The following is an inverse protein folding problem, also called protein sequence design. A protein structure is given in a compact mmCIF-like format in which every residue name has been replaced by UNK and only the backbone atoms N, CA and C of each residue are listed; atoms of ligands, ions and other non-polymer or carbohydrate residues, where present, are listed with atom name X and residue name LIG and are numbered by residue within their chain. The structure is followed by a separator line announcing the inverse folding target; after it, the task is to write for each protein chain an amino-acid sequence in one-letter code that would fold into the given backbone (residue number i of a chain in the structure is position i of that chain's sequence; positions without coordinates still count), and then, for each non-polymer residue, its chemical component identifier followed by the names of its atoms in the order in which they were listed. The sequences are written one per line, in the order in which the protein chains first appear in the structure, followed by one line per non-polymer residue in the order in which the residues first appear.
data_IF_130392466749
#
_entry.id   IF_130392466749
#
_cell.length_a   1.000
_cell.length_b   1.000
_cell.length_c   1.000
_cell.angle_alpha   90.00
_cell.angle_beta   90.00
_cell.angle_gamma   90.00
#
_symmetry.space_group_name_H-M   'P 1'
#
loop_
_entity.id
_entity.type
_entity.pdbx_description
1 polymer ?
#
# COMPACT_ATOMS: atom_id res chain seq x y z
N UNK A 1 -3.21 -16.80 16.88
CA UNK A 1 -2.08 -15.82 16.05
C UNK A 1 -2.57 -14.97 15.28
N UNK A 2 -2.64 -13.98 15.59
CA UNK A 2 -3.52 -12.86 15.14
C UNK A 2 -2.79 -12.95 13.24
N UNK A 3 -3.64 -13.17 12.20
CA UNK A 3 -3.34 -12.88 10.97
C UNK A 3 -2.42 -11.49 10.54
N UNK A 4 -1.26 -11.57 10.69
CA UNK A 4 -0.62 -9.61 10.30
C UNK A 4 -1.52 -9.48 9.27
N UNK A 5 -1.81 -8.33 9.04
CA UNK A 5 -2.47 -7.93 7.94
C UNK A 5 -1.60 -6.48 7.47
N UNK A 6 -1.23 -6.09 6.32
CA UNK A 6 -0.64 -4.83 5.88
C UNK A 6 -1.65 -4.31 5.16
N UNK A 7 -2.29 -2.59 6.11
CA UNK A 7 -2.73 -2.02 4.94
C UNK A 7 -2.42 -0.90 3.88
N UNK A 8 -2.65 -0.65 3.15
CA UNK A 8 -2.26 0.14 2.00
C UNK A 8 -2.89 1.78 2.19
N UNK A 9 -2.76 2.76 2.32
CA UNK A 9 -3.19 3.66 1.74
C UNK A 9 -2.63 4.58 0.69
N UNK A 10 -2.98 5.84 0.58
CA UNK A 10 -2.86 6.85 -0.16
C UNK A 10 -3.11 7.77 -0.17
N UNK A 11 -1.90 9.08 0.28
CA UNK A 11 -2.64 10.33 0.65
C UNK A 11 -2.77 11.45 -1.11
N UNK A 12 -3.52 12.56 -0.55
CA UNK A 12 -3.90 13.35 -1.74
C UNK A 12 -3.05 13.73 -2.96
N UNK A 13 -1.62 13.73 -2.53
CA UNK A 13 -0.73 13.52 -3.51
C UNK A 13 -0.08 12.62 -4.81
N UNK A 14 -0.53 11.96 -4.10
CA UNK A 14 -0.66 9.90 -4.87
C UNK A 14 0.59 9.87 -3.54
N UNK A 15 1.52 10.07 -2.85
CA UNK A 15 2.05 9.08 -1.85
C UNK A 15 1.30 8.10 -1.46
N UNK A 16 2.24 6.24 -1.42
CA UNK A 16 1.36 5.54 -1.21
C UNK A 16 2.58 5.14 0.38
N UNK A 17 1.29 4.24 0.99
CA UNK A 17 1.72 4.34 2.56
C UNK A 17 1.75 2.68 2.67
N UNK A 18 2.41 2.06 3.90
CA UNK A 18 1.70 1.00 4.45
C UNK A 18 2.03 0.71 5.74
N UNK A 19 1.17 0.24 6.52
CA UNK A 19 0.79 -0.07 7.60
C UNK A 19 0.26 -1.82 8.61
N UNK A 20 1.11 -1.75 9.38
CA UNK A 20 1.24 -3.22 10.19
C UNK A 20 1.66 -3.25 11.49
N UNK A 21 1.03 -3.63 12.40
CA UNK A 21 1.12 -3.71 13.68
C UNK A 21 1.18 -2.54 14.52
N UNK A 22 0.35 -1.66 13.80
CA UNK A 22 0.68 0.12 14.47
C UNK A 22 1.92 0.94 13.79
N UNK A 23 3.03 0.20 13.08
CA UNK A 23 3.53 0.94 12.36
C UNK A 23 2.84 1.46 11.08
N UNK A 24 3.17 3.15 10.30
CA UNK A 24 2.96 3.43 9.15
C UNK A 24 4.24 3.85 8.76
N UNK A 25 4.07 3.72 7.84
CA UNK A 25 5.78 3.66 6.97
C UNK A 25 4.90 4.60 5.41
N UNK A 26 5.25 5.83 4.92
CA UNK A 26 5.57 6.38 3.67
C UNK A 26 6.18 6.01 3.14
N UNK A 27 6.14 5.21 1.77
CA UNK A 27 7.02 4.57 0.26
C UNK A 27 7.59 5.63 -0.23
N UNK A 28 6.10 7.05 -0.36
CA UNK A 28 6.75 8.22 -1.10
C UNK A 28 5.90 8.08 -2.41
N UNK A 29 5.67 9.10 -3.68
CA UNK A 29 4.99 9.04 -4.92
C UNK A 29 6.04 7.68 -5.39
N UNK A 30 4.35 6.65 -6.72
CA UNK A 30 4.76 5.70 -7.27
C UNK A 30 5.85 6.28 -8.26
N UNK A 31 6.84 5.17 -7.97
CA UNK A 31 7.45 5.37 -9.32
C UNK A 31 7.49 4.03 -9.99
N UNK A 32 8.25 3.94 -11.33
CA UNK A 32 8.42 3.18 -12.58
C UNK A 32 8.36 1.74 -12.04
N UNK A 33 9.62 1.59 -10.89
CA UNK A 33 10.27 0.27 -10.68
C UNK A 33 8.93 -0.32 -9.18
N UNK A 34 7.89 0.59 -9.27
CA UNK A 34 7.07 0.40 -7.71
C UNK A 34 5.77 -0.17 -8.70
N UNK A 35 5.21 0.01 -9.75
CA UNK A 35 4.10 -0.38 -10.47
C UNK A 35 3.88 -2.28 -10.02
N UNK A 36 2.91 -2.11 -9.44
CA UNK A 36 2.28 -3.75 -8.97
C UNK A 36 3.42 -4.51 -8.25
N UNK A 37 3.76 -3.82 -7.27
CA UNK A 37 4.77 -3.92 -6.18
C UNK A 37 3.84 -4.66 -5.09
N UNK A 38 2.92 -3.85 -4.38
CA UNK A 38 1.91 -4.02 -3.23
C UNK A 38 1.69 -4.92 -2.95
N UNK A 39 1.18 -6.60 -3.46
CA UNK A 39 1.62 -7.34 -3.09
C UNK A 39 2.73 -8.03 -2.65
N UNK A 40 3.81 -8.34 -3.16
CA UNK A 40 5.24 -8.48 -3.00
C UNK A 40 6.07 -7.81 -1.61
N UNK A 41 6.03 -7.02 -1.54
CA UNK A 41 6.30 -5.72 -0.60
C UNK A 41 5.36 -6.40 0.81
N UNK A 42 3.88 -6.13 0.68
CA UNK A 42 3.01 -6.79 1.69
C UNK A 42 3.43 -7.71 2.14
N UNK A 43 3.45 -8.91 1.55
CA UNK A 43 4.41 -10.09 1.58
C UNK A 43 5.60 -10.07 1.98
N UNK A 44 6.23 -9.80 1.58
CA UNK A 44 7.88 -9.31 2.17
C UNK A 44 8.38 -8.96 3.38
N UNK A 45 6.85 -7.86 3.51
CA UNK A 45 6.93 -7.41 5.15
C UNK A 45 6.04 -8.42 6.62
N UNK A 46 5.21 -8.98 5.91
CA UNK A 46 4.94 -10.13 6.62
C UNK A 46 5.77 -11.52 6.96
N UNK A 47 6.55 -11.78 6.12
CA UNK A 47 7.12 -13.27 6.20
C UNK A 47 8.56 -12.85 6.93
N UNK A 48 9.03 -11.17 6.88
CA UNK A 48 10.57 -10.71 7.59
C UNK A 48 11.45 -11.07 6.30
N UNK A 49 11.27 -11.25 5.25
CA UNK A 49 11.82 -10.95 3.59
C UNK A 49 12.30 -9.29 3.56
N UNK A 50 11.02 -8.45 3.79
CA UNK A 50 11.53 -7.43 3.45
C UNK A 50 10.95 -6.42 4.59
N UNK A 51 11.56 -4.93 4.89
CA UNK A 51 10.17 -4.25 5.93
C UNK A 51 10.54 -2.55 4.85
N UNK A 52 9.80 -1.56 5.09
CA UNK A 52 9.74 -0.43 5.20
C UNK A 52 11.09 -0.19 6.16
N UNK A 53 11.99 0.64 5.67
CA UNK A 53 13.44 1.24 6.37
C UNK A 53 13.44 2.59 6.00
N UNK A 54 14.52 3.38 6.69
CA UNK A 54 14.85 4.56 6.16
C UNK A 54 16.07 4.80 5.39
N UNK A 55 16.73 3.37 5.24
CA UNK A 55 17.60 4.00 4.22
C UNK A 55 17.42 3.34 2.82
N UNK A 56 16.45 2.61 2.70
CA UNK A 56 15.77 2.93 1.23
C UNK A 56 15.18 4.10 1.19
N UNK A 57 15.24 5.02 1.69
CA UNK A 57 14.31 6.25 1.49
C UNK A 57 12.78 5.98 2.10
N UNK A 58 12.14 5.43 2.51
CA UNK A 58 11.14 5.15 3.49
C UNK A 58 11.19 5.86 4.61
N UNK A 59 10.31 6.45 5.18
CA UNK A 59 9.81 7.34 6.57
C UNK A 59 9.03 7.21 7.50
N UNK A 60 8.87 6.41 8.71
CA UNK A 60 7.69 6.79 9.62
C UNK A 60 6.90 8.10 9.44
N UNK A 61 5.52 7.66 8.85
CA UNK A 61 4.25 8.61 9.43
C UNK A 61 3.32 8.39 9.77
N UNK A 62 2.13 9.15 10.11
CA UNK A 62 0.95 9.11 10.56
C UNK A 62 -0.18 8.70 9.63
N UNK A 63 -1.34 8.07 10.09
CA UNK A 63 -2.61 7.82 9.42
C UNK A 63 -2.81 9.13 9.29
N UNK A 64 -3.24 9.97 9.57
CA UNK A 64 -4.13 11.24 9.75
C UNK A 64 -4.06 11.62 7.96
N UNK A 65 -5.02 11.79 7.41
CA UNK A 65 -5.74 12.21 6.04
C UNK A 65 -5.36 11.59 5.18
N UNK A 66 -5.09 10.22 5.59
CA UNK A 66 -4.88 9.07 4.38
C UNK A 66 -6.36 8.16 3.82
N UNK A 67 -6.38 7.78 3.02
CA UNK A 67 -7.63 7.38 2.20
C UNK A 67 -6.78 5.60 2.37
N UNK A 68 -8.09 4.77 3.03
CA UNK A 68 -7.56 3.06 2.69
C UNK A 68 -7.65 2.97 1.54
N UNK A 69 -6.67 2.25 0.72
CA UNK A 69 -6.48 1.55 -0.70
C UNK A 69 -6.50 -0.18 -1.17
N UNK A 70 -6.10 -0.60 -0.23
CA UNK A 70 -6.20 -2.04 0.01
C UNK A 70 -5.96 -2.77 1.49
N UNK A 71 -6.24 -4.16 1.29
CA UNK A 71 -5.59 -4.86 2.90
C UNK A 71 -5.30 -5.85 2.05
N UNK A 72 -3.66 -6.38 2.81
CA UNK A 72 -3.27 -7.79 2.33
C UNK A 72 -3.63 -8.66 3.15
N UNK A 73 -4.27 -9.84 2.92
CA UNK A 73 -4.44 -10.98 3.79
C UNK A 73 -3.50 -11.97 3.52
N UNK A 74 -4.13 -12.97 4.03
CA UNK A 74 -3.53 -14.62 3.88
C UNK A 74 -3.87 -14.91 2.68
N UNK A 75 -4.65 -14.54 1.94
CA UNK A 75 -5.65 -14.89 0.62
C UNK A 75 -5.01 -14.24 -0.31
N UNK A 76 -4.51 -13.18 0.28
CA UNK A 76 -3.97 -12.28 -1.49
C UNK A 76 -4.08 -10.48 -0.82
N UNK A 77 -4.19 -9.62 -2.00
CA UNK A 77 -4.36 -8.55 -2.11
C UNK A 77 -5.87 -8.08 -1.90
N UNK A 78 -6.45 -7.56 -1.03
CA UNK A 78 -8.18 -7.01 -0.91
C UNK A 78 -8.13 -5.59 -1.76
N UNK A 79 -8.48 -5.60 -2.79
CA UNK A 79 -8.27 -4.13 -2.81
C UNK A 79 -9.88 -3.51 -3.13
N UNK A 80 -9.14 -2.08 -2.21
CA UNK A 80 -10.84 -1.04 -1.67
C UNK A 80 -11.37 -0.65 -2.80
N UNK A 81 -12.66 -0.67 -2.74
CA UNK A 81 -14.07 0.11 -3.84
C UNK A 81 -14.47 0.72 -3.05
N UNK A 82 -14.80 1.94 -3.41
CA UNK A 82 -16.14 2.96 -3.07
C UNK A 82 -17.70 2.69 -3.17
N UNK A 83 -18.32 2.92 -2.94
CA UNK A 83 -19.97 2.61 -2.70
C UNK A 83 -20.59 2.98 -4.09
N UNK A 84 -19.93 2.92 -5.71
CA UNK A 84 -20.49 3.04 -6.53
C UNK A 84 -18.92 2.03 -7.28
N UNK A 85 -18.60 1.42 -6.77
CA UNK A 85 -17.69 0.12 -7.12
C UNK A 85 -16.59 1.14 -7.90
N UNK A 86 -16.45 1.87 -8.03
CA UNK A 86 -15.01 2.63 -8.39
C UNK A 86 -14.11 2.20 -7.38
N UNK A 87 -12.57 2.58 -7.85
CA UNK A 87 -11.53 2.18 -6.98
C UNK A 87 -11.34 3.39 -6.40
N UNK A 88 -10.80 3.10 -4.71
CA UNK A 88 -10.56 4.00 -3.81
C UNK A 88 -9.36 4.61 -3.80
N UNK A 89 -8.46 4.13 -4.38
CA UNK A 89 -6.88 4.35 -4.93
C UNK A 89 -7.03 5.77 -6.23
N UNK A 90 -6.72 6.89 -5.69
CA UNK A 90 -5.50 7.64 -7.27
C UNK A 90 -5.28 7.10 -7.87
N UNK A 91 -4.16 7.97 -8.66
CA UNK A 91 -3.35 7.10 -9.59
C UNK A 91 -2.34 6.64 -9.40
N UNK A 92 -1.38 7.06 -8.45
CA UNK A 92 -0.20 6.85 -7.24
C UNK A 92 -0.35 5.14 -6.80
N UNK A 93 -1.63 4.79 -6.30
CA UNK A 93 -2.37 4.19 -5.33
C UNK A 93 -2.50 2.84 -6.77
N UNK A 94 -3.58 3.13 -7.37
CA UNK A 94 -3.74 2.27 -8.74
C UNK A 94 -2.95 1.40 -9.51
N UNK A 95 -1.68 2.60 -9.69
CA UNK A 95 -0.45 1.73 -10.24
C UNK A 95 0.12 1.07 -9.59
N UNK A 96 0.76 1.23 -7.82
CA UNK A 96 1.50 0.45 -6.90
C UNK A 96 0.71 -0.86 -6.91
N UNK A 97 -0.56 -0.78 -6.53
CA UNK A 97 -1.53 -1.89 -6.45
C UNK A 97 -1.25 -2.62 -8.31
N UNK A 98 -0.88 -1.81 -8.53
CA UNK A 98 -1.07 -2.95 -10.74
C UNK A 98 -2.44 -3.00 -10.93
N UNK A 99 -3.30 -1.96 -10.71
CA UNK A 99 -4.58 -1.81 -10.54
C UNK A 99 -5.09 -0.68 -12.12
N UNK A 100 -5.45 -0.88 -12.71
CA UNK A 100 -5.54 0.83 -14.03
C UNK A 100 -4.36 1.07 -14.97
N UNK A 101 -4.22 -0.04 -16.01
CA UNK A 101 -4.22 0.92 -17.17
C UNK A 101 -5.38 0.27 -17.85
N UNK A 102 -6.55 0.36 -17.85
CA UNK A 102 -7.23 0.27 -19.15
C UNK A 102 -7.00 1.11 -20.28
N UNK A 103 -6.19 0.53 -21.49
CA UNK A 103 -5.80 0.75 -22.37
C UNK A 103 -7.42 1.09 -23.33
#
# INVERSE_FOLDING_TARGET
MQTECVEIHEDNSGAVYLTRGGECWALGPVTPDMEGRAASDARGWVEGEWGPNEADGQRPADLDGLDHIATWTADGLVIGHGDTGELVAGAGGAAYLGVGASR
#
